data_IF_151230447189
#
_entry.id   IF_151230447189
#
_cell.length_a   1.000
_cell.length_b   1.000
_cell.length_c   1.000
_cell.angle_alpha   90.00
_cell.angle_beta   90.00
_cell.angle_gamma   90.00
#
_symmetry.space_group_name_H-M   'P 1'
#
loop_
_entity.id
_entity.type
_entity.pdbx_description
1 polymer ?
#
# COMPACT_ATOMS: atom_id res chain seq x y z
N UNK A 1 -19.12 33.43 5.21
CA UNK A 1 -18.91 33.68 6.63
C UNK A 1 -17.71 34.27 6.27
N UNK A 2 -17.37 34.97 7.68
CA UNK A 2 -16.23 35.62 7.70
C UNK A 2 -14.40 34.94 7.90
N UNK A 3 -13.70 35.80 7.83
CA UNK A 3 -12.55 35.13 7.94
C UNK A 3 -12.27 34.72 9.71
N UNK A 4 -12.01 33.72 10.35
CA UNK A 4 -12.14 32.86 11.19
C UNK A 4 -10.90 33.87 12.12
N UNK A 5 -10.11 33.87 11.68
CA UNK A 5 -9.25 35.04 12.47
C UNK A 5 -8.87 36.68 12.58
N UNK A 6 -9.68 37.00 11.43
CA UNK A 6 -9.22 38.65 11.16
C UNK A 6 -10.80 39.18 10.96
N UNK A 7 -11.91 38.05 11.17
CA UNK A 7 -13.28 38.34 11.04
C UNK A 7 -14.11 39.66 9.76
N UNK A 8 -12.83 39.30 8.62
CA UNK A 8 -13.28 40.05 7.32
C UNK A 8 -13.89 39.48 6.38
N UNK A 9 -14.90 40.04 5.68
CA UNK A 9 -15.72 39.34 4.74
C UNK A 9 -15.40 39.52 3.10
N UNK A 10 -15.99 38.87 2.82
CA UNK A 10 -16.14 39.19 1.25
C UNK A 10 -16.66 40.34 0.45
N UNK A 11 -16.39 41.49 0.17
CA UNK A 11 -15.90 41.52 -1.13
C UNK A 11 -14.27 41.94 -0.53
N UNK A 12 -14.07 42.80 0.15
CA UNK A 12 -12.64 43.34 1.30
C UNK A 12 -11.71 42.37 0.95
N UNK A 13 -11.79 40.75 1.03
CA UNK A 13 -10.76 39.53 1.24
C UNK A 13 -11.54 38.66 0.83
N UNK A 14 -10.58 38.21 -0.31
CA UNK A 14 -10.87 36.50 -0.67
C UNK A 14 -10.53 35.48 0.35
N UNK A 15 -11.47 35.09 0.81
CA UNK A 15 -11.88 33.40 1.58
C UNK A 15 -11.89 32.53 1.09
N UNK A 16 -10.79 31.74 1.54
CA UNK A 16 -10.64 30.08 1.24
C UNK A 16 -10.33 29.12 2.36
N UNK A 17 -11.28 28.15 2.45
CA UNK A 17 -11.86 27.00 3.46
C UNK A 17 -10.64 26.36 3.47
N UNK A 18 -10.86 26.02 5.14
CA UNK A 18 -9.93 24.96 5.39
C UNK A 18 -9.74 23.51 4.74
N UNK A 19 -8.11 23.76 4.12
CA UNK A 19 -8.16 22.13 2.69
C UNK A 19 -8.83 21.16 3.68
N UNK A 20 -8.57 20.92 4.79
CA UNK A 20 -8.65 19.78 5.62
C UNK A 20 -10.09 18.93 5.96
N UNK A 21 -11.01 20.13 5.97
CA UNK A 21 -12.09 19.90 6.77
C UNK A 21 -13.00 21.04 6.21
N UNK A 22 -12.97 21.94 5.89
CA UNK A 22 -13.74 22.86 4.40
C UNK A 22 -14.62 23.38 5.67
N UNK A 23 -14.57 23.76 7.28
CA UNK A 23 -15.66 23.82 7.62
C UNK A 23 -15.62 25.44 8.63
N UNK A 24 -14.04 26.06 8.27
CA UNK A 24 -13.94 27.32 8.45
C UNK A 24 -13.08 28.14 7.18
N UNK A 25 -13.43 29.33 7.30
CA UNK A 25 -12.45 29.95 6.19
C UNK A 25 -11.38 31.13 6.72
N UNK A 26 -10.58 31.30 5.78
CA UNK A 26 -9.41 32.32 6.18
C UNK A 26 -9.22 33.01 4.73
N UNK A 27 -8.97 34.65 4.69
CA UNK A 27 -8.33 35.59 3.78
C UNK A 27 -6.83 35.06 3.67
N UNK A 28 -5.99 34.47 4.49
CA UNK A 28 -4.52 34.24 4.05
C UNK A 28 -4.19 32.82 4.93
N UNK A 29 -2.81 32.52 4.27
CA UNK A 29 -2.46 31.55 5.00
C UNK A 29 -1.93 31.86 6.33
N UNK A 30 -1.44 33.05 6.85
CA UNK A 30 -1.04 33.63 7.86
C UNK A 30 -2.20 33.59 9.05
N UNK A 31 -3.60 33.86 8.58
CA UNK A 31 -4.57 33.71 9.44
C UNK A 31 -5.20 32.21 9.71
N UNK A 32 -4.70 31.19 8.58
CA UNK A 32 -4.70 29.78 9.04
C UNK A 32 -4.03 29.56 10.18
N UNK A 33 -2.84 29.79 10.03
CA UNK A 33 -1.77 29.60 11.17
C UNK A 33 -1.67 29.99 12.36
N UNK A 34 -2.18 31.29 12.22
CA UNK A 34 -2.77 32.10 13.62
C UNK A 34 -3.81 31.17 14.53
N UNK A 35 -4.73 30.52 13.62
CA UNK A 35 -5.66 29.84 14.51
C UNK A 35 -5.66 28.54 14.47
N UNK A 36 -4.51 28.09 14.07
CA UNK A 36 -4.00 26.65 14.06
C UNK A 36 -3.89 25.90 15.05
N UNK A 37 -3.29 26.44 16.45
CA UNK A 37 -3.42 25.61 17.61
C UNK A 37 -5.04 25.55 18.07
N UNK A 38 -6.14 26.51 17.92
CA UNK A 38 -7.54 26.30 18.20
C UNK A 38 -8.09 25.11 16.94
N UNK A 39 -8.29 25.39 15.78
CA UNK A 39 -8.46 24.79 14.82
C UNK A 39 -8.51 23.23 14.70
N UNK A 40 -6.77 22.89 15.04
CA UNK A 40 -6.55 21.48 14.63
C UNK A 40 -6.71 20.75 16.26
N UNK A 41 -7.64 21.19 17.00
CA UNK A 41 -8.47 20.51 17.86
C UNK A 41 -9.76 19.94 17.28
N UNK A 42 -9.95 20.51 16.59
CA UNK A 42 -11.66 20.33 16.11
C UNK A 42 -11.49 20.03 14.21
N UNK A 43 -10.45 20.45 13.57
CA UNK A 43 -10.65 20.14 12.12
C UNK A 43 -10.71 18.63 11.68
N UNK A 44 -11.15 18.33 11.17
CA UNK A 44 -12.05 17.15 10.64
C UNK A 44 -13.26 16.44 11.90
N UNK A 45 -13.81 17.23 12.69
CA UNK A 45 -14.57 16.24 13.86
C UNK A 45 -16.01 16.79 13.60
N UNK A 46 -16.38 17.46 12.97
CA UNK A 46 -18.02 17.46 12.54
C UNK A 46 -18.20 16.90 10.94
N UNK A 47 -19.10 16.32 11.28
CA UNK A 47 -19.76 15.22 10.67
C UNK A 47 -20.70 15.67 8.84
N UNK A 48 -20.06 15.25 7.99
CA UNK A 48 -20.72 15.47 6.60
C UNK A 48 -22.16 15.41 6.44
N UNK A 49 -22.62 16.40 6.22
CA UNK A 49 -24.34 16.68 5.29
C UNK A 49 -24.03 17.31 3.90
N UNK A 50 -24.19 16.50 3.09
CA UNK A 50 -24.59 16.86 1.57
C UNK A 50 -23.29 17.22 0.70
N UNK A 51 -22.58 15.90 0.02
CA UNK A 51 -22.64 15.91 -1.58
C UNK A 51 -21.51 16.92 -1.95
N UNK A 52 -21.20 16.20 -3.20
CA UNK A 52 -20.86 16.63 -4.49
C UNK A 52 -19.30 16.27 -4.24
N UNK A 53 -18.88 15.34 -5.09
CA UNK A 53 -17.72 14.96 -5.48
C UNK A 53 -16.07 15.78 -5.40
N UNK A 54 -15.24 14.12 -4.53
CA UNK A 54 -13.74 13.90 -4.91
C UNK A 54 -13.84 13.25 -4.52
N UNK A 55 -13.28 12.11 -5.52
CA UNK A 55 -12.47 10.75 -5.14
C UNK A 55 -11.45 10.49 -4.36
N UNK A 56 -12.16 10.01 -2.84
CA UNK A 56 -11.62 9.79 -2.02
C UNK A 56 -12.36 8.09 -2.21
N UNK A 57 -11.17 7.05 -2.86
CA UNK A 57 -11.12 5.78 -2.92
C UNK A 57 -10.82 5.22 -1.85
N UNK A 58 -11.36 5.58 -0.64
CA UNK A 58 -11.44 4.55 0.54
C UNK A 58 -12.64 3.07 0.36
N UNK A 59 -12.65 2.44 -0.49
CA UNK A 59 -13.24 1.11 -0.74
C UNK A 59 -12.93 -0.16 -0.94
N UNK A 60 -12.17 -0.88 -0.09
CA UNK A 60 -11.82 -2.30 -0.18
C UNK A 60 -10.51 -2.22 -1.40
N UNK A 61 -10.52 -3.61 -0.87
CA UNK A 61 -10.05 -4.54 -2.20
C UNK A 61 -9.98 -4.54 -3.54
N UNK A 62 -9.13 -4.12 -4.29
CA UNK A 62 -9.27 -4.17 -5.98
C UNK A 62 -11.03 -5.73 -6.41
N UNK A 63 -11.57 -5.14 -7.83
CA UNK A 63 -12.81 -5.07 -8.12
C UNK A 63 -12.27 -6.57 -8.82
N UNK A 64 -11.16 -6.55 -9.25
CA UNK A 64 -10.87 -7.98 -10.09
C UNK A 64 -9.26 -8.41 -9.53
N UNK A 65 -9.15 -10.14 -10.47
CA UNK A 65 -7.87 -10.74 -9.70
C UNK A 65 -7.65 -11.12 -8.62
N UNK A 66 -8.89 -10.94 -7.49
CA UNK A 66 -8.46 -11.42 -6.03
C UNK A 66 -10.16 -12.21 -6.00
N UNK A 67 -10.62 -13.51 -5.25
CA UNK A 67 -11.52 -13.85 -5.28
C UNK A 67 -12.66 -12.95 -3.88
N UNK A 68 -11.48 -12.98 -3.14
CA UNK A 68 -12.69 -12.02 -1.57
C UNK A 68 -11.56 -10.63 -1.68
N UNK A 69 -12.43 -9.32 -1.46
CA UNK A 69 -11.88 -8.29 -1.04
C UNK A 69 -12.05 -8.20 0.31
N UNK A 70 -11.25 -7.32 0.49
CA UNK A 70 -10.96 -7.02 2.27
C UNK A 70 -11.01 -5.32 2.70
N UNK A 71 -11.38 -4.72 3.26
CA UNK A 71 -11.93 -3.81 4.16
C UNK A 71 -9.91 -2.96 4.39
N UNK A 72 -9.96 -1.61 3.93
CA UNK A 72 -8.91 -1.20 4.65
C UNK A 72 -7.75 -1.40 4.59
N UNK A 73 -6.88 -1.90 2.80
CA UNK A 73 -6.01 -2.77 2.55
C UNK A 73 -4.49 -1.69 2.89
N UNK A 74 -4.17 -0.59 3.60
CA UNK A 74 -3.11 -0.06 3.79
C UNK A 74 -3.21 -0.09 5.42
N UNK A 75 -4.04 -0.16 6.42
CA UNK A 75 -4.19 -0.12 7.41
C UNK A 75 -3.99 -1.41 7.84
N UNK A 76 -4.26 -2.41 7.00
CA UNK A 76 -3.63 -3.87 7.45
C UNK A 76 -2.55 -4.22 6.72
N UNK A 77 -1.73 -3.79 6.03
CA UNK A 77 -0.43 -3.51 5.32
C UNK A 77 0.59 -3.08 6.98
N UNK A 78 0.34 -1.54 7.82
CA UNK A 78 0.86 -1.15 8.72
C UNK A 78 0.63 -2.07 9.48
N UNK A 79 -0.66 -2.70 9.93
CA UNK A 79 -0.68 -3.90 10.88
C UNK A 79 -0.12 -5.00 10.92
N UNK A 80 0.43 -5.78 9.56
CA UNK A 80 1.17 -6.85 9.65
C UNK A 80 0.09 -7.89 9.51
N UNK A 81 -1.16 -7.45 9.02
CA UNK A 81 -2.03 -8.13 8.48
C UNK A 81 -2.70 -8.77 7.17
N UNK A 82 -2.32 -7.89 6.31
CA UNK A 82 -2.92 -7.65 4.97
C UNK A 82 -3.22 -9.03 4.28
N UNK A 83 -2.46 -10.03 4.90
CA UNK A 83 -2.67 -11.47 3.84
C UNK A 83 -4.03 -12.33 4.74
N UNK A 84 -4.22 -12.14 6.04
CA UNK A 84 -5.02 -12.86 6.76
C UNK A 84 -6.92 -12.38 6.32
N UNK A 85 -7.59 -13.49 6.75
CA UNK A 85 -8.75 -13.23 6.45
C UNK A 85 -9.41 -13.26 5.19
N UNK A 86 -8.24 -13.94 4.02
CA UNK A 86 -8.34 -13.91 2.71
C UNK A 86 -8.53 -15.53 2.08
N UNK A 87 -9.07 -15.85 1.09
CA UNK A 87 -9.03 -17.26 0.47
C UNK A 87 -7.57 -17.82 -0.02
N UNK A 88 -6.90 -18.61 0.59
CA UNK A 88 -5.83 -19.57 0.19
C UNK A 88 -4.90 -19.14 -1.21
N UNK A 89 -6.02 -19.03 -2.86
CA UNK A 89 -5.39 -18.39 -3.95
C UNK A 89 -5.23 -16.67 -4.40
N UNK A 90 -5.86 -16.40 -2.99
CA UNK A 90 -5.85 -14.55 -2.94
C UNK A 90 -4.48 -14.65 -2.64
N UNK A 91 -3.83 -15.01 -1.66
CA UNK A 91 -2.51 -15.37 -0.47
C UNK A 91 -1.71 -15.63 -1.55
N UNK A 92 -2.07 -16.60 -2.18
CA UNK A 92 -0.91 -16.97 -3.49
C UNK A 92 -0.57 -16.12 -4.56
N UNK A 93 -1.63 -15.52 -5.23
CA UNK A 93 -1.41 -14.34 -5.90
C UNK A 93 -0.73 -12.95 -5.75
N UNK A 94 -1.22 -13.08 -4.32
CA UNK A 94 -0.61 -11.57 -3.48
C UNK A 94 1.00 -11.68 -3.48
N UNK A 95 1.69 -13.05 -2.88
CA UNK A 95 2.79 -13.24 -2.57
C UNK A 95 3.88 -13.82 -3.60
N UNK A 96 2.96 -14.43 -5.18
CA UNK A 96 3.70 -14.04 -6.22
C UNK A 96 3.87 -12.72 -6.65
N UNK A 97 3.34 -12.15 -6.84
CA UNK A 97 3.40 -10.50 -7.74
C UNK A 97 3.98 -9.64 -6.89
N UNK A 98 3.63 -9.77 -5.43
CA UNK A 98 4.77 -9.17 -4.77
C UNK A 98 6.54 -9.84 -5.20
N UNK A 99 6.44 -10.63 -5.46
CA UNK A 99 7.37 -11.22 -5.79
C UNK A 99 8.47 -10.77 -7.30
N UNK A 100 7.12 -10.70 -8.14
CA UNK A 100 7.33 -10.74 -9.72
C UNK A 100 7.62 -9.04 -9.59
N UNK A 101 6.41 -8.08 -9.09
CA UNK A 101 6.91 -6.51 -9.03
C UNK A 101 8.07 -6.46 -8.25
N UNK A 102 8.67 -7.10 -7.35
CA UNK A 102 10.04 -6.68 -6.40
C UNK A 102 11.26 -6.79 -7.24
N UNK A 103 11.34 -7.80 -7.92
CA UNK A 103 12.14 -8.46 -9.10
C UNK A 103 12.23 -7.46 -9.95
N UNK A 104 10.93 -7.08 -10.70
CA UNK A 104 10.82 -5.91 -11.47
C UNK A 104 11.71 -4.62 -11.43
N UNK A 105 10.88 -4.31 -10.22
CA UNK A 105 11.45 -2.65 -9.89
C UNK A 105 13.25 -2.58 -9.19
N UNK A 106 13.80 -3.63 -8.76
CA UNK A 106 15.09 -3.38 -8.28
C UNK A 106 15.80 -3.45 -9.48
N UNK A 107 15.37 -4.25 -10.98
CA UNK A 107 15.81 -4.49 -12.41
C UNK A 107 15.86 -3.26 -12.63
N UNK A 108 14.21 -2.60 -12.44
CA UNK A 108 14.38 -1.35 -13.27
C UNK A 108 14.78 0.00 -12.58
N UNK A 109 14.62 0.12 -11.60
CA UNK A 109 14.65 1.01 -10.58
C UNK A 109 16.46 1.32 -9.64
N UNK A 110 16.97 0.26 -9.76
CA UNK A 110 18.53 -0.24 -9.14
C UNK A 110 19.27 -0.62 -9.97
N UNK A 111 19.49 -1.22 -10.87
CA UNK A 111 19.82 -1.66 -11.84
C UNK A 111 20.64 -3.16 -11.34
N UNK A 112 19.47 -3.85 -9.99
CA UNK A 112 20.15 -4.43 -9.96
C UNK A 112 19.32 -6.22 -10.26
N UNK A 113 19.82 -7.47 -10.84
CA UNK A 113 19.50 -8.39 -10.67
C UNK A 113 19.52 -9.36 -9.63
N UNK A 114 18.16 -9.69 -9.20
CA UNK A 114 18.40 -10.80 -8.14
C UNK A 114 18.90 -11.87 -8.71
N UNK A 115 19.52 -12.88 -7.80
CA UNK A 115 20.08 -13.84 -8.12
C UNK A 115 19.21 -14.85 -8.14
N UNK A 116 18.62 -15.66 -9.15
CA UNK A 116 17.62 -17.16 -9.47
C UNK A 116 16.93 -16.14 -10.25
N UNK A 117 16.16 -15.29 -10.75
CA UNK A 117 15.30 -14.22 -11.08
C UNK A 117 15.29 -14.50 -12.53
N UNK A 118 14.04 -14.38 -13.20
CA UNK A 118 13.55 -14.24 -14.57
C UNK A 118 15.16 -13.30 -15.37
N UNK A 119 15.16 -11.69 -14.59
CA UNK A 119 16.51 -11.48 -14.90
C UNK A 119 17.80 -11.93 -15.32
N UNK A 120 18.22 -13.17 -14.05
CA UNK A 120 19.73 -13.52 -13.92
C UNK A 120 19.98 -14.58 -15.02
N UNK A 121 19.09 -15.14 -15.65
CA UNK A 121 19.24 -16.06 -17.48
C UNK A 121 18.26 -17.18 -16.70
N UNK A 122 17.80 -17.02 -15.52
CA UNK A 122 17.14 -18.15 -15.23
C UNK A 122 15.87 -18.49 -16.15
N UNK A 123 15.28 -19.99 -16.16
CA UNK A 123 13.89 -20.21 -17.54
C UNK A 123 13.06 -20.06 -16.39
N UNK A 124 13.03 -19.54 -15.71
CA UNK A 124 11.49 -18.98 -14.48
C UNK A 124 11.99 -18.34 -13.40
N UNK A 125 10.99 -17.86 -12.52
CA UNK A 125 11.56 -17.35 -11.29
C UNK A 125 10.82 -17.94 -9.86
N UNK A 126 10.71 -19.08 -10.17
CA UNK A 126 10.81 -20.26 -9.46
C UNK A 126 11.77 -20.40 -8.11
N UNK A 127 12.62 -20.63 -8.46
CA UNK A 127 13.82 -20.85 -7.26
C UNK A 127 14.09 -19.39 -6.65
N UNK A 128 14.23 -17.95 -7.16
CA UNK A 128 14.04 -16.58 -6.35
C UNK A 128 12.93 -16.87 -5.67
N UNK A 129 11.41 -17.35 -6.25
CA UNK A 129 10.56 -17.13 -5.08
C UNK A 129 10.32 -17.98 -3.90
N UNK A 130 11.13 -19.43 -4.18
CA UNK A 130 11.69 -19.98 -3.07
C UNK A 130 12.36 -19.10 -1.95
N UNK A 131 13.50 -18.77 -2.18
CA UNK A 131 13.88 -18.22 -1.77
C UNK A 131 13.05 -16.89 -0.53
N UNK A 132 12.46 -15.97 -1.60
CA UNK A 132 11.52 -15.28 -1.23
C UNK A 132 10.60 -16.03 0.01
N UNK A 133 9.77 -16.96 -0.17
CA UNK A 133 9.31 -17.64 1.02
C UNK A 133 9.37 -18.06 2.08
N UNK A 134 11.02 -18.73 2.32
CA UNK A 134 11.92 -18.76 3.12
C UNK A 134 11.72 -17.44 3.97
N UNK A 135 11.97 -16.21 3.37
CA UNK A 135 11.71 -14.86 4.12
C UNK A 135 10.53 -14.65 4.73
N UNK A 136 9.77 -14.84 3.96
CA UNK A 136 8.24 -14.51 4.57
C UNK A 136 7.97 -15.15 5.68
N UNK A 137 8.31 -16.35 5.50
CA UNK A 137 8.34 -17.27 6.78
C UNK A 137 8.86 -17.03 8.30
N UNK A 138 9.99 -16.33 7.98
CA UNK A 138 10.47 -15.47 8.95
C UNK A 138 9.48 -14.29 9.78
N UNK A 139 8.34 -13.81 8.95
CA UNK A 139 8.29 -12.92 9.18
C UNK A 139 6.91 -13.39 10.35
N UNK A 140 6.78 -12.98 11.83
CA UNK A 140 6.00 -13.48 12.82
C UNK A 140 4.73 -12.88 12.81
N UNK A 141 3.61 -13.21 11.79
CA UNK A 141 2.63 -12.96 12.44
C UNK A 141 2.24 -12.56 10.58
N UNK A 142 2.70 -12.60 9.69
CA UNK A 142 2.91 -11.89 8.56
C UNK A 142 1.59 -12.36 7.87
N UNK A 143 1.82 -14.31 8.12
CA UNK A 143 1.30 -15.10 7.27
C UNK A 143 0.08 -15.67 8.09
N UNK A 144 -0.81 -15.76 7.11
CA UNK A 144 -1.98 -16.74 8.26
C UNK A 144 -2.00 -17.74 8.89
N UNK A 145 -2.76 -18.19 9.95
CA UNK A 145 -2.60 -19.47 10.66
C UNK A 145 -2.70 -20.28 9.69
N UNK A 146 -3.33 -20.96 9.08
CA UNK A 146 -3.23 -22.11 7.46
C UNK A 146 -2.34 -22.13 7.18
N UNK A 147 -1.09 -21.12 6.42
CA UNK A 147 0.05 -21.54 6.48
C UNK A 147 0.73 -22.50 6.38
N UNK A 148 1.05 -23.68 5.98
CA UNK A 148 1.56 -24.51 6.02
C UNK A 148 3.38 -24.91 5.28
N UNK A 149 3.82 -25.65 5.12
CA UNK A 149 5.24 -26.38 4.09
C UNK A 149 4.01 -26.53 2.89
N UNK A 150 3.02 -27.56 3.27
CA UNK A 150 2.47 -27.96 2.24
C UNK A 150 1.78 -26.70 1.22
N UNK A 151 1.05 -25.77 1.91
CA UNK A 151 0.36 -24.71 1.40
C UNK A 151 1.51 -23.77 0.69
N UNK A 152 2.72 -23.97 1.48
CA UNK A 152 4.18 -23.33 0.54
C UNK A 152 4.15 -24.08 -0.96
N UNK A 153 4.43 -25.20 -0.86
CA UNK A 153 4.58 -26.12 -2.18
C UNK A 153 3.20 -25.67 -3.19
N UNK A 154 2.03 -25.54 -2.50
CA UNK A 154 0.77 -25.38 -3.60
C UNK A 154 1.03 -24.21 -4.02
N UNK A 155 1.53 -23.21 -3.19
CA UNK A 155 1.76 -21.56 -3.68
C UNK A 155 3.10 -21.81 -4.73
N UNK A 156 4.01 -22.36 -4.93
CA UNK A 156 4.93 -22.69 -5.77
C UNK A 156 4.75 -23.25 -7.00
N UNK A 157 3.64 -24.50 -6.85
CA UNK A 157 2.80 -24.82 -8.10
C UNK A 157 2.06 -24.24 -8.78
N UNK A 158 1.23 -23.55 -7.60
CA UNK A 158 0.27 -22.08 -8.68
C UNK A 158 0.60 -21.23 -9.13
N UNK A 159 2.03 -20.68 -8.82
CA UNK A 159 2.73 -19.52 -9.71
C UNK A 159 3.61 -20.70 -10.69
N UNK A 160 3.86 -21.55 -10.92
CA UNK A 160 4.23 -22.15 -12.38
C UNK A 160 3.19 -22.63 -13.40
N UNK A 161 1.81 -22.73 -12.65
CA UNK A 161 0.80 -23.81 -13.73
C UNK A 161 -0.63 -22.54 -14.08
N UNK A 162 -0.59 -21.31 -13.12
CA UNK A 162 -1.09 -20.00 -13.22
C UNK A 162 -1.21 -19.71 -14.36
N UNK A 163 -2.39 -19.03 -15.30
CA UNK A 163 -2.00 -18.18 -16.24
C UNK A 163 -1.55 -16.81 -16.06
N UNK A 164 -2.42 -16.58 -14.87
CA UNK A 164 -1.85 -15.24 -14.06
C UNK A 164 -2.22 -15.48 -12.29
N UNK A 165 -1.48 -14.75 -11.75
CA UNK A 165 0.17 -14.49 -12.09
C UNK A 165 0.69 -15.63 -12.20
N UNK A 166 1.79 -15.39 -12.96
CA UNK A 166 2.89 -16.73 -13.36
C UNK A 166 4.52 -16.45 -13.32
N UNK A 167 5.06 -17.38 -12.45
CA UNK A 167 6.45 -17.31 -11.91
C UNK A 167 6.99 -17.29 -13.61
N UNK A 168 6.56 -17.51 -14.64
CA UNK A 168 7.39 -17.60 -16.06
C UNK A 168 7.45 -16.28 -16.86
N UNK A 169 6.94 -15.57 -16.40
CA UNK A 169 6.67 -14.00 -17.20
C UNK A 169 7.28 -12.83 -15.72
N UNK A 170 7.92 -12.10 -16.46
CA UNK A 170 8.20 -10.89 -16.08
C UNK A 170 6.74 -9.82 -15.71
N UNK A 171 6.17 -9.07 -15.03
CA UNK A 171 5.25 -8.13 -14.98
C UNK A 171 6.21 -6.85 -14.27
N UNK A 172 5.15 -5.73 -15.08
CA UNK A 172 5.38 -4.78 -15.26
C UNK A 172 4.11 -3.53 -14.34
N UNK A 173 4.40 -2.50 -13.60
CA UNK A 173 3.04 -1.73 -13.18
C UNK A 173 1.98 -1.80 -13.54
N UNK A 174 1.72 -1.62 -14.77
CA UNK A 174 1.00 -1.35 -15.51
C UNK A 174 0.04 -2.58 -15.67
N UNK A 175 0.60 -4.14 -16.00
CA UNK A 175 -0.04 -5.15 -15.73
C UNK A 175 -0.56 -5.25 -14.92
N UNK A 176 0.01 -4.84 -13.47
CA UNK A 176 -0.40 -5.22 -12.08
C UNK A 176 -2.09 -4.18 -12.22
N UNK A 177 -1.81 -3.23 -12.42
CA UNK A 177 -2.61 -2.32 -12.77
C UNK A 177 -3.94 -2.10 -13.33
N UNK A 178 -3.84 -3.58 -14.63
CA UNK A 178 -4.76 -3.63 -15.40
C UNK A 178 -5.41 -5.24 -14.90
N UNK A 179 -4.41 -6.25 -14.04
CA UNK A 179 -5.25 -7.54 -13.69
C UNK A 179 -6.26 -7.51 -12.73
N UNK A 180 -5.56 -5.86 -12.08
CA UNK A 180 -6.73 -5.92 -10.42
C UNK A 180 -7.45 -5.03 -10.41
N UNK A 181 -7.22 -3.91 -11.88
CA UNK A 181 -8.33 -3.29 -11.92
C UNK A 181 -8.45 -1.75 -10.76
N UNK A 182 -6.94 -1.96 -10.14
CA UNK A 182 -6.72 -0.96 -9.10
C UNK A 182 -5.18 0.19 -8.99
N UNK A 183 -5.24 1.46 -9.41
CA UNK A 183 -4.30 2.19 -9.14
C UNK A 183 -2.98 2.10 -8.36
N UNK A 184 -3.52 1.39 -6.96
CA UNK A 184 -3.30 1.88 -5.78
C UNK A 184 -2.24 0.35 -5.35
N UNK A 185 -2.88 -0.57 -6.16
CA UNK A 185 -2.26 -2.27 -5.86
C UNK A 185 -0.44 -2.39 -6.34
N UNK A 186 -0.10 -1.34 -7.10
CA UNK A 186 1.15 -2.17 -6.90
C UNK A 186 2.00 -1.21 -5.52
N UNK A 187 1.59 -0.08 -5.13
CA UNK A 187 1.87 0.39 -3.77
C UNK A 187 1.40 -0.70 -2.79
N UNK A 188 0.06 -1.35 -2.80
CA UNK A 188 -0.16 -2.33 -1.49
C UNK A 188 1.09 -3.02 -1.93
N UNK A 189 1.72 -4.02 -2.99
CA UNK A 189 2.25 -5.30 -3.53
C UNK A 189 3.59 -4.59 -2.63
N UNK A 190 4.26 -3.35 -3.07
CA UNK A 190 5.70 -2.86 -2.30
C UNK A 190 5.41 -2.68 -1.27
N UNK A 191 4.56 -2.23 -0.21
CA UNK A 191 4.23 -2.25 1.01
C UNK A 191 4.32 -3.65 1.58
N UNK A 192 3.56 -4.65 1.31
CA UNK A 192 4.05 -6.07 1.78
C UNK A 192 5.40 -6.44 1.16
N UNK A 193 5.38 -6.08 0.28
CA UNK A 193 7.49 -6.64 0.02
C UNK A 193 8.48 -5.62 0.84
N UNK A 194 8.18 -4.28 1.34
CA UNK A 194 8.77 -3.46 2.44
C UNK A 194 9.05 -4.41 3.96
N UNK A 195 7.40 -4.97 4.05
CA UNK A 195 7.21 -5.78 5.23
C UNK A 195 8.49 -6.72 5.43
N UNK A 196 8.38 -7.60 4.08
CA UNK A 196 9.14 -8.58 3.93
C UNK A 196 10.48 -8.89 3.97
N UNK A 197 11.41 -7.48 3.01
CA UNK A 197 12.80 -7.43 2.88
C UNK A 197 13.34 -6.42 3.63
N UNK A 198 12.75 -5.42 4.35
CA UNK A 198 12.83 -4.41 5.54
C UNK A 198 13.25 -3.37 4.62
N UNK A 199 13.26 -3.20 3.61
CA UNK A 199 13.49 -1.94 2.51
C UNK A 199 12.81 -1.86 1.11
N UNK A 200 12.66 -0.79 0.54
CA UNK A 200 11.76 -0.12 -0.71
C UNK A 200 12.79 -0.04 -1.66
N UNK A 201 12.23 -0.77 -3.11
CA UNK A 201 13.39 -0.07 -4.10
C UNK A 201 12.82 1.48 -4.24
N UNK A 202 13.72 2.31 -4.94
CA UNK A 202 14.35 3.70 -4.98
C UNK A 202 14.33 4.36 -3.49
N UNK A 203 15.25 3.91 -2.64
CA UNK A 203 15.72 4.54 -1.56
C UNK A 203 14.98 5.66 -0.66
N UNK A 204 13.42 5.18 -0.57
CA UNK A 204 12.93 6.35 0.18
C UNK A 204 12.57 5.52 1.54
N UNK A 205 13.75 4.50 2.20
CA UNK A 205 12.99 3.97 3.67
C UNK A 205 12.15 5.08 4.55
N UNK A 206 10.68 4.29 4.49
CA UNK A 206 9.57 4.71 5.40
C UNK A 206 10.79 4.19 6.56
N UNK A 207 10.84 4.91 7.81
CA UNK A 207 11.15 4.51 8.85
C UNK A 207 10.06 4.18 9.85
N UNK A 208 9.41 2.97 9.19
CA UNK A 208 8.32 2.24 9.95
C UNK A 208 8.91 0.47 10.34
N UNK A 209 8.87 0.78 12.19
CA UNK A 209 10.13 -0.26 12.81
C UNK A 209 11.23 0.85 13.06
N UNK A 210 11.40 1.13 14.11
CA UNK A 210 12.15 1.72 15.17
C UNK A 210 10.94 1.12 16.37
N UNK A 211 11.38 0.38 16.84
CA UNK A 211 11.19 -0.01 18.34
C UNK A 211 11.14 1.47 19.06
N UNK A 212 9.91 1.54 19.71
CA UNK A 212 10.11 2.86 20.60
C UNK A 212 10.63 2.07 22.12
N UNK A 213 12.35 1.98 21.82
CA UNK A 213 13.07 1.69 23.15
C UNK A 213 11.92 2.65 24.11
N UNK A 214 11.25 2.32 25.48
CA UNK A 214 11.45 2.94 26.58
C UNK A 214 12.25 2.61 27.52
N UNK A 215 13.34 3.59 27.55
CA UNK A 215 14.32 4.29 28.40
C UNK A 215 13.49 4.51 29.27
N UNK A 216 13.35 3.71 30.65
CA UNK A 216 13.13 3.86 32.47
C UNK A 216 14.23 5.08 32.58
#
# INVERSE_FOLDING_TARGET
>A
MPCKTCQKTEPEVSLKRCAKCSSESYCSRECQKADWKNHKKVCGKQGSSASASASTSTRGSPAKGLDQPIPDPFTRLDRGTYLHDRPEKDVYKLLIDTYRLRVEDMYRLEGEVEQDSLYSGASDGLAGFKKFLRKVSTRKGLLPSWWTPEKQKECEEFGMTSSEPSLKTGVEKADIIEHYGDSQFPMQLRMLGEAIWGNTPGGRTRLLFSPIVFQD
#
